data_IF_121234924172
#
_entry.id   IF_121234924172
#
_cell.length_a   1.000
_cell.length_b   1.000
_cell.length_c   1.000
_cell.angle_alpha   90.00
_cell.angle_beta   90.00
_cell.angle_gamma   90.00
#
_symmetry.space_group_name_H-M   'P 1'
#
loop_
_entity.id
_entity.type
_entity.pdbx_description
1 polymer ?
#
# COMPACT_ATOMS: atom_id res chain seq x y z
N UNK A 1 -73.14 21.87 -23.61
CA UNK A 1 -72.71 20.53 -23.60
C UNK A 1 -71.48 20.84 -23.25
N UNK A 2 -70.72 20.94 -22.34
CA UNK A 2 -70.30 20.23 -21.20
C UNK A 2 -68.89 19.68 -21.69
N UNK A 3 -67.55 20.23 -21.37
CA UNK A 3 -66.18 19.91 -20.33
C UNK A 3 -65.16 19.42 -21.65
N UNK A 4 -64.42 20.30 -21.39
CA UNK A 4 -63.16 20.82 -20.89
C UNK A 4 -61.72 19.28 -20.75
N UNK A 5 -60.63 20.05 -20.25
CA UNK A 5 -59.44 18.86 -20.54
C UNK A 5 -58.42 19.46 -21.32
N UNK A 6 -57.46 20.14 -21.54
CA UNK A 6 -56.04 20.22 -20.92
C UNK A 6 -55.21 18.97 -22.07
N UNK A 7 -54.25 19.48 -21.94
CA UNK A 7 -53.27 20.14 -21.50
C UNK A 7 -52.32 21.02 -22.98
N UNK A 8 -52.12 22.49 -23.09
CA UNK A 8 -51.48 23.46 -22.48
C UNK A 8 -49.83 22.77 -22.50
N UNK A 9 -49.14 23.24 -23.16
CA UNK A 9 -47.72 24.28 -23.07
C UNK A 9 -46.52 23.30 -23.80
N UNK A 10 -47.03 24.33 -25.11
CA UNK A 10 -45.35 23.73 -26.02
C UNK A 10 -45.37 25.57 -27.18
N UNK A 11 -44.89 25.61 -26.28
CA UNK A 11 -43.88 27.71 -26.66
C UNK A 11 -43.11 27.97 -25.91
N UNK A 12 -41.91 28.58 -26.21
CA UNK A 12 -40.88 29.29 -25.80
C UNK A 12 -39.78 28.49 -25.73
N UNK A 13 -38.75 28.25 -26.34
CA UNK A 13 -38.09 29.19 -27.13
C UNK A 13 -36.61 29.91 -26.39
N UNK A 14 -35.91 29.91 -26.48
CA UNK A 14 -34.73 30.66 -26.02
C UNK A 14 -34.38 31.08 -24.95
N UNK A 15 -33.40 30.69 -23.85
CA UNK A 15 -32.54 31.48 -22.90
C UNK A 15 -31.14 30.51 -22.99
N UNK A 16 -30.23 30.22 -23.42
CA UNK A 16 -28.53 29.69 -23.11
C UNK A 16 -28.23 31.10 -22.09
N UNK A 17 -28.33 30.89 -20.36
CA UNK A 17 -27.24 31.38 -19.95
C UNK A 17 -26.21 30.99 -19.60
N UNK A 18 -24.89 31.29 -20.24
CA UNK A 18 -23.87 30.97 -19.66
C UNK A 18 -23.90 30.93 -18.17
N UNK A 19 -23.79 30.03 -17.62
CA UNK A 19 -23.34 29.80 -15.78
C UNK A 19 -23.89 28.86 -14.95
N UNK A 20 -23.64 27.57 -15.39
CA UNK A 20 -23.44 26.39 -14.11
C UNK A 20 -22.23 25.82 -14.22
N UNK A 21 -21.19 26.64 -14.26
CA UNK A 21 -19.88 25.74 -13.28
C UNK A 21 -20.42 25.42 -11.84
N UNK A 22 -19.96 24.60 -11.19
CA UNK A 22 -20.33 24.35 -9.90
C UNK A 22 -21.58 23.45 -10.01
N UNK A 23 -21.86 21.97 -9.96
CA UNK A 23 -22.48 20.91 -9.92
C UNK A 23 -22.46 19.83 -10.59
N UNK A 24 -21.57 19.37 -11.42
CA UNK A 24 -20.84 18.27 -11.57
C UNK A 24 -19.84 17.99 -11.81
N UNK A 25 -19.35 17.51 -10.26
CA UNK A 25 -18.05 17.21 -9.91
C UNK A 25 -18.01 16.09 -8.55
N UNK A 26 -19.05 15.69 -8.31
CA UNK A 26 -18.98 14.98 -6.74
C UNK A 26 -19.38 13.43 -6.78
N UNK A 27 -18.75 13.11 -8.21
CA UNK A 27 -19.06 11.60 -8.61
C UNK A 27 -17.81 10.82 -8.80
N UNK A 28 -17.05 11.36 -8.86
CA UNK A 28 -15.78 11.11 -9.00
C UNK A 28 -14.85 10.92 -8.05
N UNK A 29 -15.59 11.17 -6.49
CA UNK A 29 -14.51 10.80 -5.09
C UNK A 29 -14.77 9.45 -4.66
N UNK A 30 -15.80 8.56 -4.75
CA UNK A 30 -15.92 7.35 -4.49
C UNK A 30 -14.86 6.31 -5.01
N UNK A 31 -14.72 6.22 -6.46
CA UNK A 31 -13.60 4.97 -6.88
C UNK A 31 -12.15 5.29 -6.35
N UNK A 32 -11.88 6.47 -6.29
CA UNK A 32 -10.58 7.20 -5.83
C UNK A 32 -10.17 6.56 -4.55
N UNK A 33 -10.64 6.50 -3.62
CA UNK A 33 -10.57 5.93 -2.29
C UNK A 33 -10.28 4.81 -2.00
N UNK A 34 -10.88 3.98 -2.90
CA UNK A 34 -10.85 2.20 -2.94
C UNK A 34 -9.32 1.95 -3.71
N UNK A 35 -9.41 3.05 -4.21
CA UNK A 35 -7.86 2.10 -4.21
C UNK A 35 -6.33 3.18 -3.84
N UNK A 36 -6.79 3.66 -2.93
CA UNK A 36 -5.94 4.15 -1.48
C UNK A 36 -5.79 3.04 -1.05
N UNK A 37 -6.88 2.69 -0.40
CA UNK A 37 -7.38 1.95 0.62
C UNK A 37 -6.74 0.46 0.39
N UNK A 38 -6.53 0.19 -0.96
CA UNK A 38 -5.82 -1.42 -1.34
C UNK A 38 -4.01 -1.36 -0.93
N UNK A 39 -3.68 0.00 -1.01
CA UNK A 39 -2.07 -0.17 -0.42
C UNK A 39 -2.03 -0.32 0.85
N UNK A 40 -2.76 -1.41 1.27
CA UNK A 40 -2.46 -2.64 1.88
C UNK A 40 -1.11 -2.93 2.25
N UNK A 41 0.20 -2.41 3.35
CA UNK A 41 1.68 -2.61 3.20
C UNK A 41 1.28 -4.04 3.77
N UNK A 42 1.26 -4.97 2.81
CA UNK A 42 1.01 -6.79 3.41
C UNK A 42 2.85 -6.96 3.63
N UNK A 43 2.47 -7.06 4.98
CA UNK A 43 4.06 -7.06 6.30
C UNK A 43 4.66 -8.21 5.71
N UNK A 44 3.36 -9.53 5.35
CA UNK A 44 5.03 -10.50 4.95
C UNK A 44 5.18 -10.74 3.93
N UNK A 45 4.52 -9.64 2.20
CA UNK A 45 5.29 -10.31 1.15
C UNK A 45 6.99 -9.95 1.26
N UNK A 46 7.28 -10.37 0.48
CA UNK A 46 8.73 -10.24 0.31
C UNK A 46 9.50 -8.92 -0.13
N UNK A 47 8.82 -8.69 -1.29
CA UNK A 47 9.22 -7.18 -1.39
C UNK A 47 9.08 -5.78 -0.50
N UNK A 48 7.74 -5.83 -0.16
CA UNK A 48 7.51 -4.96 0.98
C UNK A 48 8.42 -4.99 2.10
N UNK A 49 8.80 -6.02 2.28
CA UNK A 49 10.01 -6.42 3.15
C UNK A 49 11.46 -6.15 3.21
N UNK A 50 11.27 -6.04 1.63
CA UNK A 50 13.09 -5.72 1.14
C UNK A 50 12.95 -4.27 1.17
N UNK A 51 11.95 -3.76 0.83
CA UNK A 51 11.80 -1.90 0.84
C UNK A 51 11.92 -1.45 1.78
N UNK A 52 11.39 -1.97 2.84
CA UNK A 52 11.10 -1.67 4.09
C UNK A 52 12.48 -1.88 5.22
N UNK A 53 13.34 -2.77 4.99
CA UNK A 53 14.39 -3.47 5.32
C UNK A 53 15.24 -2.28 4.80
N UNK A 54 15.25 -1.91 3.77
CA UNK A 54 16.30 -0.83 3.07
C UNK A 54 16.39 0.25 3.10
N UNK A 55 15.03 1.03 3.91
CA UNK A 55 14.71 2.64 4.09
C UNK A 55 15.14 2.10 5.82
N UNK A 56 15.25 1.55 6.63
CA UNK A 56 15.59 1.07 8.00
C UNK A 56 17.25 1.06 7.95
N UNK A 57 17.45 0.73 7.07
CA UNK A 57 19.53 0.36 6.34
C UNK A 57 20.05 1.87 6.31
N UNK A 58 18.82 3.20 5.78
CA UNK A 58 19.84 4.26 5.35
C UNK A 58 18.92 4.65 6.60
N UNK A 59 18.25 4.44 7.74
CA UNK A 59 17.71 5.47 8.36
C UNK A 59 16.85 5.89 8.36
N UNK A 60 16.19 5.83 7.35
CA UNK A 60 14.64 6.16 7.18
C UNK A 60 13.47 5.08 8.14
N UNK A 61 12.35 6.22 8.52
CA UNK A 61 11.70 5.63 9.60
C UNK A 61 9.96 5.84 9.18
N UNK A 62 9.70 5.45 8.06
CA UNK A 62 8.30 5.56 7.77
C UNK A 62 7.59 4.34 8.77
N UNK A 63 6.67 5.08 8.99
CA UNK A 63 5.46 4.54 10.07
C UNK A 63 5.12 3.04 10.13
N UNK A 64 4.52 3.26 8.23
CA UNK A 64 3.85 2.10 7.71
C UNK A 64 4.46 0.95 7.57
N UNK A 65 6.10 1.04 7.66
CA UNK A 65 6.95 -0.30 7.42
C UNK A 65 7.43 -0.73 9.24
N UNK A 66 7.36 -0.12 10.34
CA UNK A 66 6.80 -0.71 11.64
C UNK A 66 6.43 -1.82 11.73
N UNK A 67 5.33 -2.32 11.10
CA UNK A 67 4.91 -3.75 11.26
C UNK A 67 5.61 -4.81 10.19
N UNK A 68 6.19 -4.54 9.26
CA UNK A 68 6.95 -4.81 7.78
C UNK A 68 8.60 -5.24 9.02
N UNK A 69 9.14 -4.39 9.34
CA UNK A 69 10.70 -4.75 10.59
C UNK A 69 10.02 -5.85 11.38
N UNK A 70 9.33 -5.28 12.17
CA UNK A 70 8.74 -6.30 13.48
C UNK A 70 8.34 -8.06 12.83
N UNK A 71 8.08 -7.73 11.73
CA UNK A 71 7.73 -9.19 10.42
C UNK A 71 9.08 -9.89 10.36
N UNK A 72 10.01 -8.91 9.81
CA UNK A 72 11.87 -9.22 9.27
C UNK A 72 12.46 -9.81 10.57
N UNK A 73 12.24 -9.25 11.95
CA UNK A 73 12.94 -9.65 13.15
C UNK A 73 12.23 -11.00 13.46
N UNK A 74 11.16 -10.98 13.95
CA UNK A 74 10.15 -12.43 13.94
C UNK A 74 10.55 -13.85 12.91
N UNK A 75 11.24 -13.64 11.75
CA UNK A 75 12.01 -14.53 11.07
C UNK A 75 13.43 -15.07 11.68
N UNK A 76 13.09 -15.76 12.69
CA UNK A 76 14.46 -16.12 13.80
C UNK A 76 13.97 -17.92 13.80
N UNK A 77 15.31 -18.42 14.18
CA UNK A 77 15.49 -19.94 14.29
C UNK A 77 16.14 -19.92 15.68
N UNK A 78 15.09 -21.00 16.55
CA UNK A 78 15.60 -21.34 18.01
C UNK A 78 16.32 -23.09 17.68
N UNK A 79 17.45 -22.68 18.06
CA UNK A 79 18.07 -24.30 18.45
C UNK A 79 18.21 -24.39 19.83
N UNK A 80 18.87 -26.01 19.89
CA UNK A 80 19.13 -26.10 21.49
C UNK A 80 19.98 -25.49 22.58
N UNK A 81 20.51 -24.24 21.93
CA UNK A 81 21.03 -23.44 23.10
C UNK A 81 20.30 -22.21 22.50
N UNK A 82 18.74 -22.03 22.65
CA UNK A 82 18.72 -20.61 22.34
C UNK A 82 18.87 -20.09 20.48
N UNK A 83 18.26 -18.94 20.96
CA UNK A 83 18.53 -17.84 19.23
C UNK A 83 19.80 -18.17 18.67
N UNK A 84 19.42 -18.82 17.31
CA UNK A 84 20.84 -19.20 16.18
C UNK A 84 20.52 -18.35 15.31
N UNK A 85 21.93 -17.46 15.19
CA UNK A 85 21.55 -16.34 14.26
C UNK A 85 22.32 -17.03 13.02
N UNK A 86 22.89 -17.88 12.99
CA UNK A 86 23.25 -18.45 11.63
C UNK A 86 21.72 -18.88 10.62
N UNK A 87 21.28 -19.86 11.26
CA UNK A 87 19.90 -20.34 11.05
C UNK A 87 18.84 -19.14 10.61
N UNK A 88 19.26 -17.98 11.60
CA UNK A 88 18.05 -16.97 11.46
C UNK A 88 18.66 -15.87 10.26
N UNK A 89 19.86 -15.85 9.77
CA UNK A 89 20.40 -15.40 8.51
C UNK A 89 19.91 -15.90 7.49
N UNK A 90 20.09 -17.16 7.56
CA UNK A 90 19.93 -18.20 6.33
C UNK A 90 18.03 -17.72 5.88
N UNK A 91 16.95 -18.12 6.69
CA UNK A 91 15.72 -17.79 6.95
C UNK A 91 15.41 -16.03 6.58
N UNK A 92 16.42 -15.11 7.10
CA UNK A 92 15.92 -13.75 6.43
C UNK A 92 16.11 -13.63 4.88
N UNK A 93 17.60 -14.29 4.76
CA UNK A 93 17.94 -13.75 3.30
C UNK A 93 17.19 -14.70 2.27
N UNK A 94 16.65 -15.72 2.95
CA UNK A 94 15.58 -16.97 2.03
C UNK A 94 13.92 -15.84 1.85
N UNK A 95 13.98 -14.87 2.53
CA UNK A 95 13.29 -14.09 2.89
C UNK A 95 13.11 -13.20 1.43
N UNK A 96 14.30 -12.10 1.68
CA UNK A 96 14.55 -11.14 0.84
C UNK A 96 14.66 -11.54 -0.53
N UNK A 97 15.27 -12.50 -1.08
CA UNK A 97 15.51 -13.07 -2.12
C UNK A 97 14.33 -13.53 -3.09
N UNK A 98 13.25 -13.73 -2.12
CA UNK A 98 11.85 -14.36 -2.65
C UNK A 98 11.51 -12.85 -3.47
N UNK A 99 11.94 -12.00 -3.44
CA UNK A 99 11.86 -10.60 -3.82
C UNK A 99 12.39 -10.63 -5.26
N UNK A 100 11.45 -10.43 -6.54
CA UNK A 100 12.53 -10.73 -7.93
C UNK A 100 12.64 -9.14 -7.98
N UNK A 101 12.75 -8.18 -7.41
CA UNK A 101 13.53 -6.65 -7.80
C UNK A 101 14.17 -6.40 -6.67
N UNK A 102 14.33 -7.66 -5.16
CA UNK A 102 15.20 -7.20 -4.80
C UNK A 102 16.54 -6.96 -5.30
N UNK A 103 17.44 -6.05 -5.48
CA UNK A 103 19.05 -5.96 -5.43
C UNK A 103 20.13 -6.76 -4.86
N UNK A 104 20.64 -7.47 -4.89
CA UNK A 104 21.49 -8.71 -4.48
C UNK A 104 22.47 -7.83 -3.37
N UNK A 105 23.14 -6.70 -3.91
CA UNK A 105 23.69 -5.95 -3.13
C UNK A 105 23.14 -4.97 -1.92
N UNK A 106 21.94 -4.64 -2.00
CA UNK A 106 21.38 -4.25 -0.85
C UNK A 106 20.48 -5.18 -0.14
N UNK A 107 20.55 -6.52 -0.45
CA UNK A 107 20.28 -7.74 0.31
C UNK A 107 21.25 -8.22 1.29
N UNK A 108 22.57 -8.04 0.67
CA UNK A 108 23.64 -8.38 1.34
C UNK A 108 24.13 -7.59 2.65
N UNK A 109 23.78 -6.09 2.14
CA UNK A 109 24.12 -4.94 3.42
C UNK A 109 23.09 -4.94 4.29
N UNK A 110 21.77 -5.22 4.23
CA UNK A 110 20.90 -5.34 4.81
C UNK A 110 20.84 -6.49 5.41
N UNK A 111 21.21 -7.95 5.04
CA UNK A 111 21.37 -8.88 5.81
C UNK A 111 23.03 -8.49 6.88
N UNK A 112 24.11 -8.57 6.54
CA UNK A 112 25.19 -7.68 6.98
C UNK A 112 24.68 -6.93 8.59
N UNK A 113 23.74 -5.89 8.33
CA UNK A 113 23.50 -5.05 9.21
C UNK A 113 22.57 -5.77 10.37
N UNK A 114 21.69 -6.62 9.91
CA UNK A 114 20.14 -6.93 11.00
C UNK A 114 20.38 -8.32 10.54
N UNK A 115 20.75 -9.26 9.32
CA UNK A 115 20.63 -10.51 9.19
C UNK A 115 20.99 -11.36 10.11
N UNK A 116 21.42 -10.85 11.69
CA UNK A 116 21.80 -12.22 13.10
C UNK A 116 21.42 -11.52 13.93
N UNK A 117 20.84 -9.98 14.01
CA UNK A 117 20.29 -9.73 15.72
C UNK A 117 18.93 -10.52 15.59
N UNK A 118 18.76 -10.61 17.23
CA UNK A 118 17.44 -11.05 17.64
C UNK A 118 16.38 -10.71 17.50
N UNK A 119 16.09 -9.40 17.50
CA UNK A 119 15.04 -8.30 16.67
C UNK A 119 15.49 -7.07 16.28
#
# INVERSE_FOLDING_TARGET
>A
MKYAFLCAALAAALFSPLSHAADEYDDYADEQEQALEDMQIQPKDPCTVFMCMSEKLYGEHSKACEPVISYFFSIKKIGRHGFDPWKTLKKRQDKLNSCPAADPAHVSKILGKFGRLRG
#
